data_IF_040836685548
#
_entry.id   IF_040836685548
#
_cell.length_a   1.000
_cell.length_b   1.000
_cell.length_c   1.000
_cell.angle_alpha   90.00
_cell.angle_beta   90.00
_cell.angle_gamma   90.00
#
_symmetry.space_group_name_H-M   'P 1'
#
loop_
_entity.id
_entity.type
_entity.pdbx_description
1 polymer ?
#
# COMPACT_ATOMS: atom_id res chain seq x y z
N UNK A 1 -1.31 -25.01 2.21
CA UNK A 1 -0.97 -25.03 0.77
C UNK A 1 0.05 -24.52 -0.23
N UNK A 2 0.80 -24.06 0.82
CA UNK A 2 2.33 -23.65 0.16
C UNK A 2 3.41 -24.11 0.92
N UNK A 3 2.63 -24.30 2.02
CA UNK A 3 3.68 -26.08 3.10
C UNK A 3 4.09 -26.93 2.01
N UNK A 4 2.66 -27.58 1.18
CA UNK A 4 3.08 -28.15 0.29
C UNK A 4 3.49 -28.43 -1.43
N UNK A 5 3.86 -26.51 -1.28
CA UNK A 5 4.74 -26.06 -2.32
C UNK A 5 6.08 -26.20 -1.87
N UNK A 6 6.56 -26.04 -0.88
CA UNK A 6 7.87 -25.82 -0.19
C UNK A 6 7.97 -27.67 -0.33
N UNK A 7 7.13 -28.49 -0.35
CA UNK A 7 6.92 -29.83 -0.19
C UNK A 7 6.93 -30.36 -1.74
N UNK A 8 6.73 -30.08 -2.47
CA UNK A 8 6.47 -30.38 -3.52
C UNK A 8 7.74 -29.52 -4.56
N UNK A 9 8.51 -28.56 -3.99
CA UNK A 9 9.66 -28.12 -4.65
C UNK A 9 10.75 -28.81 -3.80
N UNK A 10 10.98 -29.40 -2.52
CA UNK A 10 11.81 -29.98 -1.79
C UNK A 10 11.85 -31.82 -1.75
N UNK A 11 11.01 -32.10 -2.50
CA UNK A 11 11.15 -33.93 -2.84
C UNK A 11 11.18 -34.37 -4.04
N UNK A 12 12.30 -34.27 -4.66
CA UNK A 12 12.50 -35.19 -5.47
C UNK A 12 13.85 -35.64 -4.53
N UNK A 13 13.84 -37.07 -3.75
CA UNK A 13 14.62 -37.10 -3.27
C UNK A 13 16.06 -37.64 -3.51
N UNK A 14 16.10 -37.99 -5.10
CA UNK A 14 17.03 -38.51 -6.03
C UNK A 14 17.53 -37.55 -7.31
N UNK A 15 16.99 -36.18 -7.41
CA UNK A 15 16.84 -35.52 -8.45
C UNK A 15 17.78 -34.11 -8.68
N UNK A 16 17.94 -33.65 -9.53
CA UNK A 16 18.93 -32.42 -9.51
C UNK A 16 17.49 -31.12 -8.94
N UNK A 17 17.96 -30.53 -8.08
CA UNK A 17 16.71 -29.34 -7.89
C UNK A 17 16.55 -28.93 -9.56
N UNK A 18 15.62 -28.13 -9.42
CA UNK A 18 15.23 -27.54 -11.02
C UNK A 18 15.40 -26.06 -10.88
N UNK A 19 16.07 -25.67 -12.35
CA UNK A 19 16.59 -24.43 -12.32
C UNK A 19 15.26 -23.27 -11.46
N UNK A 20 15.93 -22.12 -11.69
CA UNK A 20 15.35 -20.83 -10.74
C UNK A 20 13.98 -20.62 -11.63
N UNK A 21 14.52 -20.74 -12.55
CA UNK A 21 13.22 -20.20 -13.97
C UNK A 21 12.26 -20.91 -13.87
N UNK A 22 12.04 -22.02 -13.84
CA UNK A 22 11.38 -23.30 -13.84
C UNK A 22 10.52 -23.39 -12.53
N UNK A 23 10.61 -23.06 -11.45
CA UNK A 23 10.81 -22.65 -10.17
C UNK A 23 9.85 -21.64 -10.23
N UNK A 24 10.00 -20.69 -10.57
CA UNK A 24 9.31 -19.20 -10.53
C UNK A 24 8.13 -19.19 -11.69
N UNK A 25 8.15 -20.42 -13.12
CA UNK A 25 7.19 -20.49 -13.94
C UNK A 25 5.94 -21.44 -13.05
N UNK A 26 6.39 -22.22 -11.94
CA UNK A 26 5.30 -23.14 -11.98
C UNK A 26 4.64 -22.39 -10.61
N UNK A 27 5.58 -21.65 -9.86
CA UNK A 27 4.53 -21.22 -8.86
C UNK A 27 3.71 -19.90 -9.21
N UNK A 28 4.22 -19.24 -10.95
CA UNK A 28 3.24 -18.72 -11.54
C UNK A 28 1.94 -19.29 -11.97
N UNK A 29 2.32 -20.43 -12.44
CA UNK A 29 0.95 -21.38 -13.31
C UNK A 29 -0.12 -21.57 -11.73
N UNK A 30 1.10 -22.10 -10.64
CA UNK A 30 -0.27 -22.84 -9.53
C UNK A 30 -0.74 -21.38 -8.66
N UNK A 31 -0.12 -20.14 -8.91
CA UNK A 31 -0.93 -18.85 -8.48
C UNK A 31 -2.33 -18.36 -9.39
N UNK A 32 -2.05 -19.12 -10.77
CA UNK A 32 -3.09 -18.59 -11.87
C UNK A 32 -3.86 -19.16 -11.81
N UNK A 33 -3.66 -20.88 -10.88
CA UNK A 33 -4.84 -21.53 -11.29
C UNK A 33 -5.26 -21.67 -9.82
N UNK A 34 -5.00 -21.20 -9.26
CA UNK A 34 -5.41 -20.71 -7.76
C UNK A 34 -6.28 -19.39 -7.40
N UNK A 35 -6.00 -18.45 -8.48
CA UNK A 35 -7.03 -17.38 -8.52
C UNK A 35 -7.75 -17.64 -9.23
N UNK A 36 -8.21 -18.65 -10.53
CA UNK A 36 -9.26 -19.18 -11.37
C UNK A 36 -10.04 -20.18 -10.29
N UNK A 37 -9.71 -21.08 -9.46
CA UNK A 37 -10.28 -21.39 -8.44
C UNK A 37 -11.12 -20.41 -7.48
N UNK A 38 -10.86 -19.42 -7.07
CA UNK A 38 -11.57 -18.61 -6.42
C UNK A 38 -12.23 -17.76 -6.66
N UNK A 39 -12.81 -17.89 -7.97
CA UNK A 39 -13.61 -17.11 -9.27
C UNK A 39 -14.22 -18.01 -9.93
N UNK A 40 -14.23 -19.43 -9.49
CA UNK A 40 -15.11 -20.13 -9.55
C UNK A 40 -16.27 -20.09 -8.89
N UNK A 41 -17.49 -19.87 -9.98
CA UNK A 41 -18.65 -19.55 -9.39
C UNK A 41 -19.28 -18.56 -8.69
N UNK A 42 -20.21 -18.42 -8.34
CA UNK A 42 -20.80 -16.43 -7.88
C UNK A 42 -20.06 -16.18 -6.72
N UNK A 43 -19.33 -15.42 -6.52
CA UNK A 43 -18.30 -14.78 -6.40
C UNK A 43 -17.03 -15.30 -5.78
N UNK A 44 -16.44 -14.63 -4.37
CA UNK A 44 -15.17 -15.29 -4.04
C UNK A 44 -15.79 -16.12 -2.83
N UNK A 45 -14.93 -17.28 -2.88
CA UNK A 45 -14.75 -18.24 -1.99
C UNK A 45 -14.17 -17.57 -0.74
N UNK A 46 -14.62 -17.22 0.55
CA UNK A 46 -14.82 -16.77 1.66
C UNK A 46 -13.69 -17.65 2.37
N UNK A 47 -13.54 -19.19 2.64
CA UNK A 47 -12.72 -19.83 3.16
C UNK A 47 -11.48 -19.46 2.35
N UNK A 48 -11.25 -19.48 0.71
CA UNK A 48 -9.99 -19.15 0.01
C UNK A 48 -9.48 -18.16 0.65
N UNK A 49 -10.28 -16.96 0.42
CA UNK A 49 -9.71 -15.43 1.11
C UNK A 49 -9.15 -15.69 2.36
N UNK A 50 -9.86 -16.03 3.47
CA UNK A 50 -9.15 -16.55 4.02
C UNK A 50 -7.82 -17.23 4.74
N UNK A 51 -7.39 -18.36 3.56
CA UNK A 51 -6.45 -19.28 3.43
C UNK A 51 -5.72 -18.79 3.11
N UNK A 52 -5.61 -17.46 1.88
CA UNK A 52 -4.83 -16.47 1.51
C UNK A 52 -4.45 -15.22 2.66
N UNK A 53 -4.97 -15.05 3.75
CA UNK A 53 -4.45 -13.91 4.59
C UNK A 53 -4.04 -14.76 5.60
N UNK A 54 -4.62 -15.69 5.86
CA UNK A 54 -3.68 -16.77 6.58
C UNK A 54 -2.20 -17.25 6.37
N UNK A 55 -2.29 -17.61 5.16
CA UNK A 55 -0.78 -17.67 4.67
C UNK A 55 0.09 -16.06 4.62
N UNK A 56 -0.31 -15.24 4.37
CA UNK A 56 0.20 -13.87 4.43
C UNK A 56 0.74 -13.43 5.86
N UNK A 57 0.01 -13.97 6.73
CA UNK A 57 0.23 -13.26 8.25
C UNK A 57 1.68 -14.44 8.92
N UNK A 58 1.42 -15.52 8.64
CA UNK A 58 1.77 -16.42 8.76
C UNK A 58 3.57 -16.80 8.48
N UNK A 59 3.27 -17.07 7.32
CA UNK A 59 5.03 -17.00 6.64
C UNK A 59 5.69 -15.59 6.67
N UNK A 60 6.94 -15.90 6.25
CA UNK A 60 8.02 -14.89 6.45
C UNK A 60 8.74 -15.06 5.41
N UNK A 61 8.76 -15.87 4.49
CA UNK A 61 9.86 -15.38 3.44
C UNK A 61 9.36 -14.96 2.01
N UNK A 62 10.10 -13.67 2.18
CA UNK A 62 9.85 -12.38 1.40
C UNK A 62 9.34 -12.72 -0.15
N UNK A 63 9.94 -13.52 -1.11
CA UNK A 63 9.38 -14.09 -1.93
C UNK A 63 8.41 -14.63 -2.56
N UNK A 64 7.65 -15.49 -1.27
CA UNK A 64 6.32 -15.80 -1.53
C UNK A 64 5.44 -14.89 -0.98
N UNK A 65 5.78 -14.57 0.13
CA UNK A 65 4.73 -13.58 0.38
C UNK A 65 5.05 -12.08 -0.64
N UNK A 66 5.68 -12.31 -1.76
CA UNK A 66 5.64 -11.23 -2.87
C UNK A 66 4.46 -11.51 -3.77
N UNK A 67 4.98 -13.10 -4.12
CA UNK A 67 3.91 -13.62 -5.09
C UNK A 67 2.43 -13.77 -4.46
N UNK A 68 2.20 -14.11 -3.69
CA UNK A 68 0.76 -14.15 -3.11
C UNK A 68 0.08 -12.67 -2.67
N UNK A 69 0.80 -11.80 -1.73
CA UNK A 69 0.30 -10.40 -2.06
C UNK A 69 0.14 -9.83 -3.41
N UNK A 70 0.55 -9.94 -4.04
CA UNK A 70 0.42 -9.70 -5.84
C UNK A 70 -0.68 -10.22 -6.28
N UNK A 71 -1.14 -11.74 -6.21
CA UNK A 71 -1.99 -12.50 -6.41
C UNK A 71 -3.06 -11.68 -6.02
N UNK A 72 -3.04 -11.04 -4.31
CA UNK A 72 -4.28 -10.73 -3.60
C UNK A 72 -4.43 -9.20 -4.50
N UNK A 73 -3.77 -8.55 -4.80
CA UNK A 73 -3.76 -7.17 -5.01
C UNK A 73 -4.45 -7.70 -6.42
N UNK A 74 -3.74 -8.21 -7.63
CA UNK A 74 -4.56 -8.23 -8.77
C UNK A 74 -5.80 -8.68 -9.16
N UNK A 75 -6.59 -9.71 -7.89
CA UNK A 75 -7.75 -9.95 -7.58
C UNK A 75 -8.61 -9.15 -7.29
N UNK A 76 -8.24 -8.16 -6.15
CA UNK A 76 -8.95 -6.72 -5.85
C UNK A 76 -9.09 -5.91 -6.43
N UNK A 77 -7.85 -5.73 -7.71
CA UNK A 77 -7.75 -4.82 -8.93
C UNK A 77 -9.04 -5.41 -9.71
N UNK A 78 -9.10 -6.78 -10.15
CA UNK A 78 -10.35 -7.55 -11.29
C UNK A 78 -11.32 -7.58 -11.10
N UNK A 79 -11.55 -7.56 -9.29
CA UNK A 79 -12.58 -8.52 -8.97
C UNK A 79 -13.70 -7.38 -7.84
N UNK A 80 -13.37 -6.09 -7.43
CA UNK A 80 -13.52 -5.67 -6.35
C UNK A 80 -15.12 -5.57 -5.95
N UNK A 81 -16.01 -5.60 -6.44
CA UNK A 81 -16.92 -5.71 -6.65
C UNK A 81 -17.59 -7.25 -5.17
N UNK A 82 -16.73 -8.09 -5.24
CA UNK A 82 -16.92 -8.62 -4.39
C UNK A 82 -15.78 -9.01 -3.45
N UNK A 83 -14.64 -8.93 -3.73
CA UNK A 83 -13.63 -8.69 -3.02
C UNK A 83 -13.18 -7.86 -2.03
N UNK A 84 -13.65 -6.70 -1.99
CA UNK A 84 -13.76 -5.43 -1.03
C UNK A 84 -14.89 -6.02 0.01
N UNK A 85 -16.28 -6.46 -0.13
CA UNK A 85 -16.67 -6.56 0.94
C UNK A 85 -16.18 -7.81 1.69
N UNK A 86 -15.73 -8.96 0.81
CA UNK A 86 -15.08 -10.41 1.79
C UNK A 86 -13.94 -9.94 2.27
N UNK A 87 -13.48 -9.00 2.03
CA UNK A 87 -11.70 -8.62 2.53
C UNK A 87 -11.87 -7.71 4.02
N UNK A 88 -13.03 -6.97 3.69
CA UNK A 88 -13.58 -6.24 5.31
C UNK A 88 -14.21 -7.16 6.18
N UNK A 89 -14.88 -8.00 5.85
CA UNK A 89 -15.64 -9.23 6.67
C UNK A 89 -14.53 -9.72 7.51
N UNK A 90 -13.79 -10.50 7.01
CA UNK A 90 -12.32 -11.09 6.93
C UNK A 90 -11.35 -9.94 7.94
N UNK A 91 -11.09 -8.94 8.07
CA UNK A 91 -10.70 -8.34 8.62
C UNK A 91 -8.99 -8.23 7.94
N UNK A 92 -9.35 -7.71 6.86
CA UNK A 92 -7.74 -8.29 5.94
C UNK A 92 -6.84 -7.17 5.73
N UNK A 93 -7.74 -5.65 6.62
CA UNK A 93 -6.92 -4.19 6.76
C UNK A 93 -5.88 -5.20 7.89
N UNK A 94 -6.05 -5.67 8.57
CA UNK A 94 -5.14 -6.19 10.18
C UNK A 94 -3.78 -7.00 9.53
N UNK A 95 -3.96 -8.23 7.96
CA UNK A 95 -3.09 -8.25 7.47
C UNK A 95 -2.38 -7.20 6.78
N UNK A 96 -2.79 -6.30 6.28
CA UNK A 96 -2.04 -5.26 5.74
C UNK A 96 -1.18 -4.46 6.88
N UNK A 97 -1.73 -4.42 8.01
CA UNK A 97 -0.89 -4.01 8.99
C UNK A 97 0.24 -4.78 9.87
N UNK A 98 -0.12 -6.28 9.62
CA UNK A 98 0.69 -7.14 9.71
C UNK A 98 2.37 -7.07 8.60
N UNK A 99 1.68 -6.88 7.70
CA UNK A 99 2.82 -6.68 6.42
C UNK A 99 3.77 -5.55 6.87
N UNK A 100 3.00 -4.35 7.06
CA UNK A 100 3.58 -3.09 6.94
C UNK A 100 5.07 -3.50 8.36
N UNK A 101 5.08 -4.53 8.91
CA UNK A 101 6.14 -4.53 9.92
C UNK A 101 7.14 -5.56 9.35
N UNK A 102 7.20 -5.94 7.80
CA UNK A 102 8.10 -7.03 7.37
C UNK A 102 9.29 -5.92 7.23
N UNK A 103 10.76 -6.99 7.08
CA UNK A 103 11.95 -6.30 7.21
C UNK A 103 12.16 -5.69 5.09
N UNK A 104 11.00 -6.34 4.15
CA UNK A 104 11.48 -6.46 2.90
C UNK A 104 10.02 -4.86 2.97
N UNK A 105 11.26 -3.68 2.53
CA UNK A 105 10.18 -2.75 1.59
C UNK A 105 9.44 -3.02 0.75
N UNK A 106 9.81 -3.63 -0.08
CA UNK A 106 8.99 -4.12 -1.28
C UNK A 106 7.54 -5.01 -0.77
N UNK A 107 7.25 -5.75 0.25
CA UNK A 107 6.54 -5.88 0.90
C UNK A 107 5.41 -4.85 1.83
N UNK A 108 6.45 -4.39 2.33
CA UNK A 108 5.45 -3.06 2.73
C UNK A 108 5.04 -2.38 2.31
N UNK A 109 5.62 -1.86 0.86
CA UNK A 109 4.78 -1.11 -0.25
C UNK A 109 3.73 -1.52 -0.69
N UNK A 110 3.84 -2.90 -1.27
CA UNK A 110 2.72 -3.85 -1.65
C UNK A 110 1.55 -4.33 -0.29
N UNK A 111 1.86 -3.76 0.49
CA UNK A 111 0.54 -3.63 1.44
C UNK A 111 0.33 -2.54 1.45
N UNK A 112 0.70 -1.78 1.63
CA UNK A 112 -0.08 -0.12 0.86
C UNK A 112 -0.57 -0.12 0.02
N UNK A 113 0.22 -0.56 -1.32
CA UNK A 113 -1.16 -1.02 -2.29
C UNK A 113 -2.24 -1.62 -2.48
N UNK A 114 -2.11 -2.70 -1.72
CA UNK A 114 -3.53 -3.95 -1.17
C UNK A 114 -4.04 -2.85 -0.59
N UNK A 115 -3.97 -2.05 0.54
CA UNK A 115 -4.53 -1.19 1.46
C UNK A 115 -5.29 -0.06 0.37
N UNK A 116 -4.27 0.45 -0.28
CA UNK A 116 -4.78 1.28 -1.61
C UNK A 116 -6.16 1.04 -2.83
N UNK A 117 -5.92 0.00 -2.79
CA UNK A 117 -7.01 -0.56 -3.93
C UNK A 117 -8.09 -0.98 -3.24
N UNK A 118 -8.02 -1.84 -1.97
CA UNK A 118 -9.44 -1.57 -1.03
C UNK A 118 -9.71 -0.56 -0.50
N UNK A 119 -9.29 0.76 -0.33
CA UNK A 119 -9.86 2.22 0.23
C UNK A 119 -10.55 2.49 -1.14
N UNK A 120 -9.70 2.55 -2.43
CA UNK A 120 -10.33 3.41 -3.51
C UNK A 120 -11.56 3.02 -4.39
N UNK A 121 -11.90 1.14 -3.70
CA UNK A 121 -13.28 0.87 -4.03
C UNK A 121 -14.22 0.46 -3.29
N UNK A 122 -14.22 1.16 -1.93
CA UNK A 122 -14.59 1.14 -0.93
C UNK A 122 -15.60 2.11 -0.83
N UNK A 123 -16.77 2.26 -0.44
CA UNK A 123 -17.32 3.00 0.13
C UNK A 123 -17.03 4.55 0.93
N UNK A 124 -17.51 5.09 1.21
CA UNK A 124 -16.91 6.31 2.36
C UNK A 124 -17.36 5.84 3.77
N UNK A 125 -18.33 5.17 3.71
CA UNK A 125 -18.83 4.78 4.91
C UNK A 125 -17.97 3.41 5.31
N UNK A 126 -17.71 2.35 4.67
CA UNK A 126 -16.76 1.33 4.95
C UNK A 126 -15.24 1.64 5.52
N UNK A 127 -14.68 3.13 4.28
CA UNK A 127 -13.45 3.77 4.99
C UNK A 127 -13.45 4.73 6.07
N UNK A 128 -14.42 4.81 6.56
CA UNK A 128 -14.46 5.35 7.85
C UNK A 128 -14.62 4.25 8.47
N UNK A 129 -15.38 3.72 8.91
CA UNK A 129 -15.66 2.55 9.60
C UNK A 129 -14.53 1.24 10.15
N UNK A 130 -13.77 1.23 8.78
CA UNK A 130 -12.50 0.66 8.77
C UNK A 130 -11.32 1.24 9.47
N UNK A 131 -11.10 2.40 9.15
CA UNK A 131 -9.97 3.02 8.84
C UNK A 131 -9.94 4.32 10.26
N UNK A 132 -11.45 5.02 10.85
CA UNK A 132 -11.31 5.97 11.94
C UNK A 132 -10.96 5.29 13.12
N UNK A 133 -11.51 4.55 13.49
CA UNK A 133 -11.24 3.55 14.61
C UNK A 133 -9.80 2.95 14.98
N UNK A 134 -9.31 2.95 16.03
CA UNK A 134 -8.60 2.93 16.54
C UNK A 134 -6.83 3.19 16.35
N UNK A 135 -7.71 4.64 15.57
CA UNK A 135 -6.14 5.58 14.82
C UNK A 135 -5.77 4.87 13.78
N UNK A 136 -5.86 3.82 12.98
CA UNK A 136 -5.27 3.13 12.01
C UNK A 136 -4.32 4.60 11.37
N UNK A 137 -5.19 5.46 10.64
CA UNK A 137 -3.78 6.31 10.26
C UNK A 137 -2.28 6.82 10.86
N UNK A 138 -2.80 6.64 12.61
CA UNK A 138 -1.32 7.11 13.34
C UNK A 138 -0.49 5.76 13.37
N UNK A 139 -1.39 4.93 13.27
CA UNK A 139 -0.70 3.33 13.10
C UNK A 139 0.08 3.50 12.36
N UNK A 140 -0.22 3.66 11.04
CA UNK A 140 0.45 3.86 9.76
C UNK A 140 1.10 4.52 9.23
N UNK A 141 1.42 5.65 10.19
CA UNK A 141 2.80 6.23 10.01
C UNK A 141 3.72 5.43 11.13
N UNK A 142 3.47 5.15 12.12
CA UNK A 142 4.21 4.61 13.28
C UNK A 142 4.88 3.51 12.30
N UNK A 143 4.10 2.32 11.99
CA UNK A 143 4.41 1.17 10.88
C UNK A 143 5.82 1.83 10.26
N UNK A 144 5.55 2.32 9.55
CA UNK A 144 6.38 2.89 8.56
C UNK A 144 8.24 3.67 8.89
N UNK A 145 7.37 4.38 10.19
CA UNK A 145 8.98 4.70 10.92
C UNK A 145 9.42 3.42 11.28
N UNK A 146 9.13 2.66 11.74
CA UNK A 146 10.20 1.50 12.22
C UNK A 146 11.23 0.87 11.67
N UNK A 147 10.64 0.93 9.97
CA UNK A 147 12.05 0.29 9.34
C UNK A 147 12.71 1.59 7.80
N UNK A 148 12.11 2.71 8.43
CA UNK A 148 13.02 3.54 7.52
C UNK A 148 13.63 4.63 8.10
N UNK A 149 14.32 5.13 8.24
CA UNK A 149 14.84 6.40 9.05
C UNK A 149 14.60 7.25 8.29
N UNK A 150 14.38 7.52 6.89
CA UNK A 150 14.12 8.83 5.94
C UNK A 150 12.84 8.56 5.23
N UNK A 151 12.16 9.17 4.76
CA UNK A 151 10.73 9.02 3.91
C UNK A 151 11.77 8.81 2.22
N UNK A 152 11.34 7.72 1.46
CA UNK A 152 11.89 7.86 0.69
C UNK A 152 10.46 8.01 -0.88
N UNK A 153 11.19 8.26 -1.77
CA UNK A 153 10.41 8.08 -3.23
C UNK A 153 8.77 7.25 -3.12
N UNK A 154 9.57 6.16 -3.32
CA UNK A 154 8.42 4.48 -3.37
C UNK A 154 7.83 4.99 -2.60
N UNK A 155 7.64 5.18 -0.97
CA UNK A 155 7.00 4.98 0.10
C UNK A 155 6.18 6.61 -0.31
N UNK A 156 6.65 7.55 -0.28
CA UNK A 156 5.70 8.60 -0.56
C UNK A 156 4.73 8.74 -2.02
N UNK A 157 5.13 8.23 -2.64
CA UNK A 157 4.47 7.56 -4.03
C UNK A 157 3.24 6.77 -3.93
N UNK A 158 3.55 5.97 -3.39
CA UNK A 158 1.90 5.17 -2.66
C UNK A 158 0.90 5.56 -1.73
N UNK A 159 1.76 6.65 -1.00
CA UNK A 159 0.58 7.20 0.06
C UNK A 159 -0.12 8.28 -0.88
N UNK A 160 0.95 8.73 -1.95
CA UNK A 160 0.03 10.05 -2.77
C UNK A 160 -1.12 9.27 -4.01
N UNK A 161 -1.07 8.04 -4.26
CA UNK A 161 -2.00 7.33 -5.07
C UNK A 161 -2.76 7.15 -4.04
N UNK A 162 -2.83 6.44 -2.42
CA UNK A 162 -3.59 6.39 -1.62
C UNK A 162 -4.61 7.65 -1.38
N UNK A 163 -3.48 8.60 -1.20
CA UNK A 163 -4.60 10.11 -1.29
C UNK A 163 -5.08 10.48 -2.26
N UNK A 164 -5.04 10.22 -3.32
CA UNK A 164 -5.73 10.64 -4.86
C UNK A 164 -6.62 9.39 -5.47
N UNK A 165 -6.39 8.20 -4.74
CA UNK A 165 -7.41 6.91 -5.12
C UNK A 165 -7.27 6.63 -6.47
N UNK A 166 -5.86 6.84 -7.11
CA UNK A 166 -5.14 6.67 -8.12
C UNK A 166 -4.16 5.85 -8.13
N UNK A 167 -4.76 4.44 -7.86
CA UNK A 167 -3.87 2.98 -7.12
C UNK A 167 -3.13 2.47 -8.97
N UNK A 168 -1.88 2.73 -9.02
CA UNK A 168 -1.48 1.86 -10.03
C UNK A 168 -0.89 0.21 -9.60
N UNK A 169 -0.92 -0.76 -10.12
CA UNK A 169 -0.35 -1.90 -9.73
C UNK A 169 1.07 -2.10 -9.58
N UNK A 170 2.05 -1.00 -9.67
CA UNK A 170 3.20 -1.31 -10.08
C UNK A 170 3.87 -0.14 -8.82
N UNK A 171 5.04 -0.39 -8.48
CA UNK A 171 5.85 0.76 -7.26
C UNK A 171 6.59 1.28 -8.23
N UNK A 172 6.45 2.76 -7.82
CA UNK A 172 6.90 3.63 -8.89
C UNK A 172 8.08 3.84 -7.49
N UNK A 173 9.33 4.25 -8.07
CA UNK A 173 10.56 4.40 -7.01
C UNK A 173 11.32 5.94 -7.23
N UNK A 174 11.19 6.21 -8.19
CA UNK A 174 11.37 7.77 -8.80
C UNK A 174 10.21 8.64 -8.61
N UNK A 175 10.45 9.94 -8.96
CA UNK A 175 9.16 11.09 -9.10
C UNK A 175 7.64 10.46 -10.16
N UNK A 176 7.01 10.71 -9.38
CA UNK A 176 5.76 10.26 -10.43
C UNK A 176 5.09 11.69 -11.22
N UNK A 177 4.74 11.54 -11.93
CA UNK A 177 3.95 12.70 -12.95
C UNK A 177 3.55 13.50 -12.38
N UNK A 178 3.37 14.39 -12.83
CA UNK A 178 2.63 16.15 -12.31
C UNK A 178 0.75 15.70 -12.17
N UNK A 179 0.55 16.34 -10.75
CA UNK A 179 -1.30 16.07 -10.40
C UNK A 179 -1.86 16.43 -11.43
N UNK A 180 -2.90 15.56 -12.26
CA UNK A 180 -3.87 16.12 -13.05
C UNK A 180 -4.60 17.42 -12.25
N UNK A 181 -5.56 18.06 -12.84
CA UNK A 181 -6.19 19.36 -12.64
C UNK A 181 -7.59 19.00 -11.92
N UNK A 182 -7.77 17.98 -12.45
CA UNK A 182 -8.93 17.60 -11.83
C UNK A 182 -9.22 16.13 -10.52
N UNK A 183 -7.96 15.86 -10.09
CA UNK A 183 -7.92 15.11 -9.00
C UNK A 183 -8.12 15.70 -7.90
N UNK A 184 -8.53 14.54 -7.06
CA UNK A 184 -9.54 15.03 -5.78
C UNK A 184 -8.24 14.37 -4.38
N UNK A 185 -8.96 15.45 -3.46
CA UNK A 185 -7.75 14.56 -1.96
C UNK A 185 -9.03 13.36 -1.62
N UNK A 186 -9.54 12.23 -1.71
CA UNK A 186 -10.04 11.12 -1.39
C UNK A 186 -10.44 10.73 -0.18
N UNK A 187 -8.89 10.54 0.15
CA UNK A 187 -8.18 9.86 1.70
C UNK A 187 -7.10 11.30 1.85
N UNK A 188 -8.30 12.40 3.23
CA UNK A 188 -7.05 13.50 3.19
C UNK A 188 -6.52 13.16 4.42
N UNK A 189 -6.72 11.87 5.59
CA UNK A 189 -6.03 11.57 6.56
C UNK A 189 -4.81 11.31 6.14
N UNK A 190 -4.40 10.86 4.49
CA UNK A 190 -2.82 10.61 4.59
C UNK A 190 -1.94 12.12 4.63
N UNK A 191 -2.70 13.11 4.51
CA UNK A 191 -1.81 14.13 4.21
C UNK A 191 -1.35 14.29 5.72
N UNK A 192 -1.91 13.54 7.13
CA UNK A 192 -1.27 13.73 8.35
C UNK A 192 -0.15 12.66 8.62
N UNK A 193 -0.58 11.63 7.76
CA UNK A 193 0.50 10.43 7.83
C UNK A 193 2.15 11.10 7.32
N UNK A 194 1.54 11.40 6.10
CA UNK A 194 2.98 12.11 5.25
C UNK A 194 3.99 13.21 6.01
N UNK A 195 3.05 14.36 6.66
CA UNK A 195 3.41 15.56 7.42
C UNK A 195 4.14 14.69 9.03
N UNK A 196 3.55 13.67 9.23
CA UNK A 196 4.27 13.11 10.02
C UNK A 196 5.76 12.43 9.78
N UNK A 197 5.80 12.09 8.70
CA UNK A 197 7.02 10.98 7.91
C UNK A 197 7.94 11.88 7.88
N UNK A 198 7.59 13.00 6.91
CA UNK A 198 8.37 14.20 7.15
C UNK A 198 9.23 14.64 8.02
N UNK A 199 8.56 15.07 9.00
CA UNK A 199 8.60 15.41 10.58
C UNK A 199 9.72 14.24 11.45
N UNK A 200 9.34 13.35 11.61
CA UNK A 200 10.33 11.91 11.55
C UNK A 200 11.36 11.85 11.00
N UNK A 201 11.67 12.29 9.89
CA UNK A 201 12.59 11.23 9.10
C UNK A 201 13.66 12.26 9.66
N UNK A 202 15.03 11.29 9.65
CA UNK A 202 16.18 12.16 9.13
C UNK A 202 16.74 13.13 8.34
N UNK A 203 17.27 14.68 8.74
CA UNK A 203 17.16 15.16 7.41
C UNK A 203 18.58 14.07 6.22
N UNK A 204 18.29 14.53 4.98
CA UNK A 204 19.03 14.33 3.89
C UNK A 204 18.80 14.65 2.48
N UNK A 205 19.35 14.62 1.56
CA UNK A 205 19.15 15.27 0.23
C UNK A 205 17.69 14.72 -0.15
N UNK A 206 17.61 13.02 -0.42
CA UNK A 206 16.57 12.17 -0.47
C UNK A 206 15.40 13.11 -0.05
N UNK A 207 15.15 13.39 1.06
CA UNK A 207 14.65 13.76 1.78
C UNK A 207 14.16 15.12 1.69
N UNK A 208 15.00 15.94 1.33
CA UNK A 208 14.52 17.60 0.56
C UNK A 208 14.04 17.67 -0.67
N UNK A 209 14.01 17.03 -1.41
CA UNK A 209 13.42 16.17 -2.37
C UNK A 209 12.10 15.83 -2.30
N UNK A 210 11.82 14.99 -1.40
CA UNK A 210 10.34 14.59 -0.98
C UNK A 210 9.76 15.62 -0.83
N UNK A 211 10.49 16.34 -0.03
CA UNK A 211 9.38 17.26 0.58
C UNK A 211 9.39 18.65 -0.83
N UNK A 212 10.10 18.97 -1.68
CA UNK A 212 9.61 19.43 -2.54
C UNK A 212 8.94 18.89 -3.81
N UNK A 213 8.68 17.56 -3.65
CA UNK A 213 7.52 16.84 -4.48
C UNK A 213 6.58 17.00 -3.54
N UNK A 214 6.40 16.97 -2.58
CA UNK A 214 4.71 17.04 -1.76
C UNK A 214 4.13 18.30 -1.30
N UNK A 215 5.14 19.25 -1.30
CA UNK A 215 4.25 21.23 -1.98
C UNK A 215 4.20 21.14 -3.04
N UNK A 216 4.89 21.00 -3.86
CA UNK A 216 4.44 20.86 -5.25
C UNK A 216 2.96 20.42 -6.07
N UNK A 217 2.61 18.75 -5.46
CA UNK A 217 1.75 18.49 -5.23
C UNK A 217 0.44 18.95 -4.88
N UNK A 218 0.63 19.33 -3.40
CA UNK A 218 -0.49 20.21 -2.81
C UNK A 218 -0.68 21.40 -3.36
N UNK A 219 0.40 22.49 -3.84
CA UNK A 219 0.00 23.32 -4.45
C UNK A 219 -1.07 23.53 -6.12
N UNK A 220 -0.58 21.95 -6.56
CA UNK A 220 -0.88 21.86 -7.89
C UNK A 220 -2.60 21.49 -7.83
N UNK A 221 -2.87 20.71 -6.97
CA UNK A 221 -4.16 19.84 -6.52
C UNK A 221 -4.90 21.08 -5.71
N UNK A 222 -4.09 22.26 -5.42
CA UNK A 222 -5.31 23.13 -4.89
C UNK A 222 -5.31 24.04 -5.54
N UNK A 223 -4.89 24.43 -6.62
CA UNK A 223 -4.61 25.64 -7.47
C UNK A 223 -5.94 25.82 -7.90
N UNK A 224 -6.73 24.74 -8.45
CA UNK A 224 -8.12 24.89 -8.91
C UNK A 224 -9.30 24.41 -8.23
N UNK A 225 -8.42 23.55 -7.40
CA UNK A 225 -9.95 22.63 -6.78
C UNK A 225 -10.28 23.22 -5.65
N UNK A 226 -11.70 24.01 -5.45
CA UNK A 226 -11.72 24.30 -4.01
C UNK A 226 -12.48 23.34 -3.17
N UNK A 227 -12.78 22.65 -3.33
CA UNK A 227 -12.94 21.50 -2.78
C UNK A 227 -11.57 21.03 -1.44
N UNK A 228 -10.47 20.36 -2.63
CA UNK A 228 -9.52 20.33 -2.15
C UNK A 228 -8.61 21.19 -1.09
N UNK A 229 -8.36 22.43 -2.03
CA UNK A 229 -8.43 24.09 -0.77
C UNK A 229 -9.08 23.59 0.68
N UNK A 230 -10.41 23.70 0.54
CA UNK A 230 -11.27 23.49 1.70
C UNK A 230 -11.09 22.37 2.67
N UNK A 231 -10.64 21.37 2.10
CA UNK A 231 -10.35 19.74 2.78
C UNK A 231 -8.81 19.98 3.25
N UNK A 232 -7.61 21.03 3.20
CA UNK A 232 -6.44 20.65 3.32
C UNK A 232 -6.63 22.02 4.60
N UNK A 233 -7.08 23.12 4.32
CA UNK A 233 -7.27 24.02 5.79
C UNK A 233 -8.31 23.82 6.44
N UNK A 234 -8.72 23.06 6.79
CA UNK A 234 -10.18 22.24 7.42
C UNK A 234 -9.37 21.47 8.23
N UNK A 235 -8.22 20.73 7.82
CA UNK A 235 -7.21 20.05 8.90
C UNK A 235 -5.95 20.79 9.46
N UNK A 236 -6.41 20.93 10.82
CA UNK A 236 -6.21 21.97 12.24
C UNK A 236 -4.83 22.04 12.27
N UNK A 237 -4.18 20.60 11.67
CA UNK A 237 -2.42 20.52 11.37
C UNK A 237 -1.91 21.25 10.48
N UNK A 238 -2.66 21.61 9.38
CA UNK A 238 -1.89 21.98 8.44
C UNK A 238 -1.07 23.30 8.38
N UNK A 239 -1.89 24.60 9.21
CA UNK A 239 -1.65 25.63 9.01
C UNK A 239 -0.47 25.77 10.12
N UNK A 240 -0.55 25.14 11.33
CA UNK A 240 1.24 25.45 11.65
C UNK A 240 2.26 24.15 10.96
N UNK A 241 1.89 23.12 10.78
CA UNK A 241 2.92 22.26 9.63
C UNK A 241 3.35 22.76 8.34
N UNK A 242 2.50 23.32 7.47
CA UNK A 242 2.98 24.05 6.49
C UNK A 242 3.91 25.20 6.68
N UNK A 243 3.79 25.87 7.64
CA UNK A 243 4.68 27.03 7.94
C UNK A 243 5.99 26.50 8.57
N UNK A 244 6.26 25.35 9.28
CA UNK A 244 7.36 24.98 9.64
C UNK A 244 8.23 23.80 8.59
N UNK A 245 7.21 23.41 7.47
CA UNK A 245 8.29 22.91 6.21
C UNK A 245 8.54 23.73 5.43
N UNK A 246 7.57 24.68 4.98
CA UNK A 246 8.58 25.51 4.38
C UNK A 246 9.74 26.93 4.70
N UNK A 247 9.55 26.78 6.49
CA UNK A 247 10.88 27.21 6.91
C UNK A 247 12.26 26.58 7.03
N UNK A 248 11.70 25.04 7.01
CA UNK A 248 12.78 24.02 6.54
C UNK A 248 13.15 23.62 4.99
N UNK A 249 12.63 24.28 4.07
CA UNK A 249 12.79 24.51 2.89
C UNK A 249 14.07 26.01 2.32
N UNK A 250 13.80 26.66 2.73
CA UNK A 250 14.37 28.23 2.92
C UNK A 250 15.70 28.18 3.90
N UNK A 251 16.40 27.35 4.33
CA UNK A 251 17.78 27.12 5.27
C UNK A 251 18.81 27.06 3.96
N UNK A 252 18.54 26.59 2.92
CA UNK A 252 19.61 26.60 2.16
C UNK A 252 19.61 27.29 0.10
N UNK A 253 18.42 28.68 0.57
CA UNK A 253 18.97 30.02 -0.24
C UNK A 253 19.86 30.74 0.39
#
# INVERSE_FOLDING_TARGET
MIDYMKFALVVFPDGPRPAQKDILAIRAYILLFLKQLMMLGPGVKEDELQSILNYLTTVQEDENLHDVLQTLISLMCDHPACLVPAFDMKQGVRTVFKLLTSQSQLIRLQALKLLGFFLSRSTHKRKYDVMSPHNLYTLLAERLLQHESSLSFATYNVLYEILTEHISQQILYTRHPEPESHYRLENPMILKVVATLIRQSKQSELLLEVKKLFLSDLTLLCNNNRENRRTVLQMSVWQVKYWQIRKSGQKYD
#
